data_IF_122192926805
#
_entry.id   IF_122192926805
#
_cell.length_a   1.000
_cell.length_b   1.000
_cell.length_c   1.000
_cell.angle_alpha   90.00
_cell.angle_beta   90.00
_cell.angle_gamma   90.00
#
_symmetry.space_group_name_H-M   'P 1'
#
loop_
_entity.id
_entity.type
_entity.pdbx_description
1 polymer ?
#
# COMPACT_ATOMS: atom_id res chain seq x y z
N UNK A 1 -26.29 -2.88 -11.73
CA UNK A 1 -25.96 -3.24 -10.15
C UNK A 1 -24.49 -3.76 -10.63
N UNK A 2 -23.82 -4.35 -10.97
CA UNK A 2 -22.84 -4.80 -11.18
C UNK A 2 -21.66 -3.78 -11.37
N UNK A 3 -21.77 -3.03 -12.22
CA UNK A 3 -20.65 -1.91 -12.29
C UNK A 3 -20.46 -1.15 -10.89
N UNK A 4 -21.51 -0.71 -10.22
CA UNK A 4 -21.29 -0.39 -8.95
C UNK A 4 -20.81 -0.91 -7.81
N UNK A 5 -20.96 -2.73 -8.31
CA UNK A 5 -20.27 -3.65 -6.92
C UNK A 5 -18.61 -4.05 -7.37
N UNK A 6 -18.99 -3.64 -8.45
CA UNK A 6 -16.88 -4.01 -9.03
C UNK A 6 -16.06 -2.60 -8.80
N UNK A 7 -16.67 -1.46 -9.10
CA UNK A 7 -16.61 0.12 -8.40
C UNK A 7 -16.50 -0.07 -6.48
N UNK A 8 -17.00 -0.39 -6.07
CA UNK A 8 -16.88 -0.89 -4.79
C UNK A 8 -15.90 -1.33 -4.10
N UNK A 9 -15.42 -2.78 -5.17
CA UNK A 9 -14.51 -3.64 -4.48
C UNK A 9 -12.87 -3.28 -4.92
N UNK A 10 -13.32 -2.51 -6.21
CA UNK A 10 -11.94 -1.73 -6.40
C UNK A 10 -11.65 -0.68 -5.13
N UNK A 11 -12.49 0.20 -4.76
CA UNK A 11 -12.28 1.20 -4.27
C UNK A 11 -11.78 1.04 -2.71
N UNK A 12 -12.73 -0.39 -2.10
CA UNK A 12 -12.42 -1.04 -0.80
C UNK A 12 -10.92 -1.88 -1.01
N UNK A 13 -10.02 -2.12 -1.82
CA UNK A 13 -8.65 -2.84 -1.90
C UNK A 13 -7.50 -1.52 -2.03
N UNK A 14 -8.26 -0.15 -2.99
CA UNK A 14 -7.38 0.61 -2.48
C UNK A 14 -7.27 1.40 -1.25
N UNK A 15 -7.90 1.10 -1.05
CA UNK A 15 -8.65 1.76 0.72
C UNK A 15 -7.66 0.57 1.65
N UNK A 16 -7.80 -0.25 1.28
CA UNK A 16 -7.44 -1.32 2.18
C UNK A 16 -5.74 -1.30 2.29
N UNK A 17 -5.15 -1.21 1.12
CA UNK A 17 -3.84 -0.99 0.36
C UNK A 17 -3.59 0.43 1.12
N UNK A 18 -3.57 1.17 1.22
CA UNK A 18 -3.64 2.85 1.87
C UNK A 18 -3.59 2.30 2.96
N UNK A 19 -4.33 1.54 3.84
CA UNK A 19 -4.49 1.54 5.49
C UNK A 19 -3.16 0.31 5.70
N UNK A 20 -2.67 -0.87 5.20
CA UNK A 20 -1.85 -1.28 5.36
C UNK A 20 -0.51 -0.56 5.44
N UNK A 21 -0.35 0.69 4.07
CA UNK A 21 0.71 1.14 4.26
C UNK A 21 0.84 2.30 5.54
N UNK A 22 0.01 2.63 5.87
CA UNK A 22 0.10 3.60 7.11
C UNK A 22 0.17 3.16 8.14
N UNK A 23 0.09 1.52 8.61
CA UNK A 23 0.66 0.84 9.31
C UNK A 23 2.04 0.41 9.14
N UNK A 24 2.44 0.05 8.08
CA UNK A 24 4.01 -0.15 8.08
C UNK A 24 4.66 0.89 8.14
N UNK A 25 4.66 2.28 7.69
CA UNK A 25 5.07 3.34 8.03
C UNK A 25 4.99 3.65 10.09
N UNK A 26 4.06 3.51 10.48
CA UNK A 26 3.66 3.64 11.89
C UNK A 26 4.69 2.57 12.35
N UNK A 27 4.72 1.03 12.08
CA UNK A 27 5.52 0.24 12.89
C UNK A 27 7.03 0.46 12.57
N UNK A 28 7.83 1.13 11.12
CA UNK A 28 9.13 1.40 11.45
C UNK A 28 9.18 2.50 11.98
N UNK A 29 8.10 3.45 12.25
CA UNK A 29 8.64 4.73 13.39
C UNK A 29 8.68 4.02 14.83
N UNK A 30 8.80 3.34 15.15
CA UNK A 30 8.45 2.43 16.53
C UNK A 30 9.51 1.57 16.27
N UNK A 31 10.08 0.48 15.42
CA UNK A 31 11.30 0.38 15.21
C UNK A 31 12.26 0.94 15.45
N UNK A 32 12.12 2.28 14.48
CA UNK A 32 12.97 2.76 14.03
C UNK A 32 13.54 4.11 14.77
N UNK A 33 13.87 4.44 16.14
CA UNK A 33 14.02 5.36 16.87
C UNK A 33 14.68 6.65 16.14
N UNK A 34 15.43 6.51 15.17
CA UNK A 34 16.18 7.39 14.14
C UNK A 34 15.73 7.17 13.03
N UNK A 35 14.75 7.85 12.05
CA UNK A 35 14.54 7.87 11.03
C UNK A 35 16.00 8.45 10.05
N UNK A 36 17.50 8.48 10.00
CA UNK A 36 18.56 8.91 9.52
C UNK A 36 19.33 7.57 9.79
N UNK A 37 20.04 7.25 8.60
CA UNK A 37 20.77 6.11 8.51
C UNK A 37 19.57 4.79 7.96
N UNK A 38 19.95 4.09 8.72
CA UNK A 38 18.77 2.25 8.72
C UNK A 38 17.31 2.47 8.56
N UNK A 39 16.92 3.86 9.39
CA UNK A 39 15.58 3.87 9.48
C UNK A 39 15.31 4.91 7.78
N UNK A 40 15.95 5.46 7.47
CA UNK A 40 16.11 5.93 6.61
C UNK A 40 15.62 5.09 4.96
N UNK A 41 16.39 3.87 4.89
CA UNK A 41 16.55 3.16 4.03
C UNK A 41 15.19 1.93 4.56
N UNK A 42 14.81 2.07 5.54
CA UNK A 42 13.53 1.17 6.13
C UNK A 42 12.30 2.09 5.53
N UNK A 43 12.17 3.40 5.33
CA UNK A 43 10.98 3.98 5.10
C UNK A 43 10.80 4.19 3.54
N UNK A 44 12.46 4.31 2.86
CA UNK A 44 12.27 4.43 1.70
C UNK A 44 11.83 2.90 1.04
N UNK A 45 12.39 1.76 1.29
CA UNK A 45 11.71 0.49 1.10
C UNK A 45 10.17 0.12 1.33
N UNK A 46 9.60 0.53 2.38
CA UNK A 46 8.52 0.98 2.63
C UNK A 46 7.29 1.30 1.41
N UNK A 47 8.06 2.80 0.75
CA UNK A 47 7.09 3.49 0.06
C UNK A 47 7.81 2.86 -0.81
N UNK A 48 8.47 1.92 -1.66
CA UNK A 48 9.05 1.15 -2.58
C UNK A 48 8.28 -0.06 -2.62
N UNK A 49 7.95 -0.60 -1.97
CA UNK A 49 6.96 -1.90 -1.54
C UNK A 49 5.53 -1.44 -2.05
N UNK A 50 4.84 -0.21 -1.50
CA UNK A 50 3.74 0.51 -1.52
C UNK A 50 3.33 0.63 -2.92
N UNK A 51 4.30 1.19 -3.56
CA UNK A 51 3.84 1.36 -4.94
C UNK A 51 4.19 0.14 -6.12
N UNK A 52 4.76 -0.43 -5.24
CA UNK A 52 5.17 -2.00 -6.10
C UNK A 52 3.81 -3.12 -5.90
N UNK A 53 3.31 -2.10 -4.33
CA UNK A 53 1.68 -3.35 -3.97
C UNK A 53 0.53 -2.43 -4.86
N UNK A 54 0.49 -1.32 -5.46
CA UNK A 54 -0.82 -0.77 -5.79
C UNK A 54 -0.58 -0.85 -7.64
N UNK A 55 0.93 -1.17 -7.82
CA UNK A 55 0.86 -1.42 -9.09
C UNK A 55 0.49 -2.72 -9.57
N UNK A 56 0.70 -3.80 -8.74
CA UNK A 56 0.41 -5.03 -8.83
C UNK A 56 -1.25 -5.15 -8.26
N UNK A 57 -1.63 -4.56 -7.46
CA UNK A 57 -3.58 -4.46 -7.40
C UNK A 57 -4.05 -4.11 -8.87
N UNK A 58 -3.72 -2.39 -9.42
CA UNK A 58 -3.79 -2.17 -10.56
C UNK A 58 -4.17 -2.95 -11.73
N UNK A 59 -2.68 -3.44 -11.63
CA UNK A 59 -2.29 -4.59 -13.38
C UNK A 59 -3.75 -6.09 -12.93
N UNK A 60 -3.56 -6.31 -11.62
CA UNK A 60 -4.38 -7.78 -10.94
C UNK A 60 -6.20 -7.08 -11.49
N UNK A 61 -6.93 -5.94 -11.15
CA UNK A 61 -8.08 -5.64 -11.57
C UNK A 61 -7.82 -5.03 -12.38
N UNK A 62 -7.05 -5.01 -13.79
CA UNK A 62 -7.34 -4.31 -14.95
C UNK A 62 -7.04 -5.84 -15.82
N UNK A 63 -6.68 -7.02 -15.27
CA UNK A 63 -6.92 -8.25 -15.91
C UNK A 63 -8.30 -9.42 -15.50
N UNK A 64 -8.57 -8.89 -14.34
CA UNK A 64 -10.06 -9.39 -14.06
C UNK A 64 -11.04 -8.84 -15.09
N UNK A 65 -10.78 -9.21 -16.24
CA UNK A 65 -12.19 -9.00 -17.34
C UNK A 65 -13.28 -9.76 -16.98
#
# INVERSE_FOLDING_TARGET
MDVEREAVIEALVSTAAVGVFVVLIVAIGVVFPSLAGQGAFALIGAIALFVLTMAGVGYWLSGRK
#
